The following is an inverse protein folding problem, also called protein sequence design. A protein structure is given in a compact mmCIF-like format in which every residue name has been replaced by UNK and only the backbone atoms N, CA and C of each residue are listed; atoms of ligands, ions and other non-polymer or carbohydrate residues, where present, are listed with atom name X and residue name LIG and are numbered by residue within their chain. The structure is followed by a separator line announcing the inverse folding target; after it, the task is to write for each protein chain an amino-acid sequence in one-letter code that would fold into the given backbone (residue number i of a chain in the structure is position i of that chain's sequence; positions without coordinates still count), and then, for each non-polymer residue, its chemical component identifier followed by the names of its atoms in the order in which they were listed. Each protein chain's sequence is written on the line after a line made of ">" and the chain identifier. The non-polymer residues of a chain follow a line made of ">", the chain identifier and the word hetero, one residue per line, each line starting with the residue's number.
data_IF_801494059738
#
_entry.id   IF_801494059738
#
_cell.length_a   1.000
_cell.length_b   1.000
_cell.length_c   1.000
_cell.angle_alpha   90.00
_cell.angle_beta   90.00
_cell.angle_gamma   90.00
#
_symmetry.space_group_name_H-M   'P 1'
#
loop_
_entity.id
_entity.type
_entity.pdbx_description
1 polymer ?
#
# COMPACT_ATOMS: atom_id res chain seq x y z
N UNK A 1 14.19 -14.77 -38.53
CA UNK A 1 12.97 -14.94 -37.73
C UNK A 1 12.41 -13.74 -36.75
N UNK A 2 11.25 -13.28 -37.14
CA UNK A 2 10.47 -12.64 -36.97
C UNK A 2 9.92 -12.75 -35.28
N UNK A 3 10.02 -12.05 -34.31
CA UNK A 3 9.25 -11.95 -33.31
C UNK A 3 8.06 -11.39 -33.30
N UNK A 4 6.84 -11.66 -33.62
CA UNK A 4 5.27 -11.15 -33.24
C UNK A 4 5.37 -10.83 -32.32
N UNK A 5 5.59 -9.07 -31.39
CA UNK A 5 5.05 -8.99 -30.61
C UNK A 5 3.40 -8.36 -30.28
N UNK A 6 2.58 -9.77 -30.30
CA UNK A 6 1.39 -9.23 -30.58
C UNK A 6 0.93 -8.42 -28.69
N UNK A 7 0.09 -7.46 -29.16
CA UNK A 7 -0.23 -6.11 -28.10
C UNK A 7 -0.82 -7.17 -26.88
N UNK A 8 -0.50 -7.06 -25.64
CA UNK A 8 -1.56 -7.40 -24.13
C UNK A 8 -2.73 -6.76 -24.41
N UNK A 9 -3.85 -7.23 -24.46
CA UNK A 9 -4.78 -6.98 -24.52
C UNK A 9 -5.38 -6.97 -22.97
N UNK A 10 -5.02 -5.30 -22.44
CA UNK A 10 -5.58 -5.11 -21.53
C UNK A 10 -6.90 -5.64 -20.89
N UNK A 11 -7.00 -6.32 -20.31
CA UNK A 11 -8.92 -6.69 -20.07
C UNK A 11 -9.33 -5.78 -19.06
N UNK A 12 -9.79 -4.42 -19.85
CA UNK A 12 -10.16 -3.23 -18.58
C UNK A 12 -11.13 -3.97 -17.88
N UNK A 13 -11.38 -3.47 -17.00
CA UNK A 13 -12.34 -3.88 -15.52
C UNK A 13 -13.93 -3.11 -16.07
N UNK A 14 -14.98 -4.11 -16.36
CA UNK A 14 -15.89 -3.18 -16.12
C UNK A 14 -16.67 -3.15 -15.46
N UNK A 15 -17.60 -1.76 -14.59
CA UNK A 15 -18.17 -1.30 -13.79
C UNK A 15 -18.97 -2.70 -13.03
N UNK A 16 -19.59 -3.73 -13.63
CA UNK A 16 -20.49 -5.11 -13.24
C UNK A 16 -19.34 -5.61 -12.67
N UNK A 17 -18.07 -5.55 -12.85
CA UNK A 17 -16.99 -6.84 -11.90
C UNK A 17 -17.47 -6.34 -10.65
N UNK A 18 -17.33 -5.51 -10.15
CA UNK A 18 -17.67 -4.59 -8.46
C UNK A 18 -18.94 -5.32 -7.78
N UNK A 19 -20.07 -6.36 -8.63
CA UNK A 19 -21.01 -6.81 -7.57
C UNK A 19 -21.67 -5.34 -7.15
N UNK A 20 -22.72 -5.41 -6.62
CA UNK A 20 -23.94 -4.39 -6.17
C UNK A 20 -23.24 -3.39 -5.59
N UNK A 21 -23.63 -1.97 -6.39
CA UNK A 21 -23.10 -0.78 -6.22
C UNK A 21 -24.17 -0.22 -5.89
N UNK A 22 -23.78 1.15 -5.06
CA UNK A 22 -24.90 2.24 -4.65
C UNK A 22 -24.80 3.08 -5.31
N UNK A 23 -25.64 4.06 -5.67
CA UNK A 23 -26.09 5.50 -6.61
C UNK A 23 -24.83 6.05 -6.25
N UNK A 24 -24.06 6.05 -5.09
CA UNK A 24 -22.81 6.86 -4.85
C UNK A 24 -21.76 6.24 -5.80
N UNK A 25 -21.70 5.14 -5.46
CA UNK A 25 -20.42 4.39 -5.92
C UNK A 25 -20.77 4.41 -7.43
N UNK A 26 -21.69 4.11 -8.44
CA UNK A 26 -22.25 3.79 -9.49
C UNK A 26 -21.81 5.35 -10.13
N UNK A 27 -22.09 6.62 -9.57
CA UNK A 27 -21.79 7.70 -10.19
C UNK A 27 -20.43 7.92 -9.96
N UNK A 28 -19.49 7.21 -8.94
CA UNK A 28 -18.31 7.44 -9.24
C UNK A 28 -17.67 6.75 -10.02
N UNK A 29 -17.78 5.73 -10.20
CA UNK A 29 -17.23 4.71 -11.39
C UNK A 29 -17.55 5.62 -12.68
N UNK A 30 -18.93 5.82 -13.04
CA UNK A 30 -19.11 6.35 -14.36
C UNK A 30 -17.68 7.59 -14.37
N UNK A 31 -17.28 7.99 -13.41
CA UNK A 31 -16.54 9.10 -13.73
C UNK A 31 -14.70 8.26 -13.63
N UNK A 32 -14.47 7.39 -13.71
CA UNK A 32 -13.51 7.06 -13.24
C UNK A 32 -12.70 6.31 -14.72
N UNK A 33 -11.86 6.76 -15.01
CA UNK A 33 -11.27 6.34 -16.13
C UNK A 33 -10.31 4.80 -15.47
N UNK A 34 -10.70 3.80 -15.90
CA UNK A 34 -10.22 2.52 -15.21
C UNK A 34 -8.68 1.96 -16.26
N UNK A 35 -8.20 2.92 -17.05
CA UNK A 35 -6.96 3.12 -17.83
C UNK A 35 -5.69 3.64 -17.24
N UNK A 36 -6.11 4.12 -16.19
CA UNK A 36 -5.90 5.71 -16.27
C UNK A 36 -5.64 5.08 -14.35
N UNK A 37 -5.79 3.98 -13.79
CA UNK A 37 -5.49 3.55 -11.96
C UNK A 37 -4.06 3.90 -11.23
N UNK A 38 -3.85 3.78 -10.24
CA UNK A 38 -2.29 3.50 -9.83
C UNK A 38 -2.65 1.97 -9.69
N UNK A 39 -1.09 1.29 -9.94
CA UNK A 39 -0.44 0.63 -9.96
C UNK A 39 -0.53 -0.16 -8.71
N UNK A 40 -0.21 0.34 -8.10
CA UNK A 40 0.24 0.20 -6.47
C UNK A 40 -0.37 1.23 -5.50
N UNK A 41 -1.44 0.71 -4.69
CA UNK A 41 -1.76 1.41 -3.50
C UNK A 41 -1.69 1.34 -2.32
N UNK A 42 -0.90 2.05 -1.58
CA UNK A 42 -1.11 2.18 -0.38
C UNK A 42 -1.50 2.77 0.71
N UNK A 43 -2.06 2.16 2.00
CA UNK A 43 -3.13 2.33 3.04
C UNK A 43 -2.55 2.52 4.11
N UNK A 44 -2.08 3.71 4.91
CA UNK A 44 -2.47 3.82 6.62
C UNK A 44 -3.76 3.62 6.98
N UNK A 45 -4.10 3.11 7.16
CA UNK A 45 -5.18 2.58 8.11
C UNK A 45 -5.56 3.45 9.94
N UNK A 46 -5.47 4.18 9.91
CA UNK A 46 -5.60 5.23 10.95
C UNK A 46 -7.01 5.76 10.98
N UNK A 47 -7.16 5.76 12.27
CA UNK A 47 -8.77 6.10 13.15
C UNK A 47 -9.52 5.21 13.91
N UNK A 48 -9.14 3.68 13.90
CA UNK A 48 -9.36 2.75 14.37
C UNK A 48 -10.14 3.38 16.24
N UNK A 49 -9.07 3.79 16.78
CA UNK A 49 -9.50 4.27 18.05
C UNK A 49 -10.05 5.03 18.41
N UNK A 50 -10.35 6.31 17.70
CA UNK A 50 -10.73 7.48 17.51
C UNK A 50 -12.33 7.27 17.12
N UNK A 51 -13.00 6.13 15.94
CA UNK A 51 -14.35 5.76 15.70
C UNK A 51 -14.77 5.19 17.31
N UNK A 52 -14.03 3.88 18.03
CA UNK A 52 -14.54 3.65 19.10
C UNK A 52 -14.46 4.77 20.00
N UNK A 53 -13.75 5.54 20.02
CA UNK A 53 -13.84 6.86 21.65
C UNK A 53 -15.29 7.63 20.79
N UNK A 54 -15.67 8.06 19.92
CA UNK A 54 -16.62 8.94 19.44
C UNK A 54 -17.75 7.91 19.87
N UNK A 55 -17.74 6.63 19.76
CA UNK A 55 -19.43 5.95 20.30
C UNK A 55 -18.57 5.37 21.14
N UNK A 56 -18.50 5.89 22.35
CA UNK A 56 -18.13 5.31 23.76
C UNK A 56 -17.66 3.96 23.56
N UNK A 57 -17.26 3.11 22.94
CA UNK A 57 -16.70 2.10 22.99
C UNK A 57 -15.25 2.02 23.15
N UNK A 58 -15.14 0.49 23.71
CA UNK A 58 -13.42 -0.19 23.62
C UNK A 58 -12.62 0.41 22.29
N UNK A 59 -11.62 0.40 22.58
CA UNK A 59 -10.61 0.67 21.17
C UNK A 59 -10.65 -0.58 20.18
N UNK A 60 -10.57 -1.53 21.23
CA UNK A 60 -10.92 -3.18 19.87
C UNK A 60 -11.91 -3.08 19.29
N UNK A 61 -13.26 -2.55 19.48
CA UNK A 61 -14.35 -2.61 18.64
C UNK A 61 -14.12 -1.61 17.22
N UNK A 62 -13.15 -0.48 17.02
CA UNK A 62 -12.62 -0.19 16.18
C UNK A 62 -11.86 -1.04 14.97
N UNK A 63 -10.64 -1.77 15.98
CA UNK A 63 -9.90 -2.56 15.01
C UNK A 63 -11.00 -3.31 14.96
N UNK A 64 -12.13 -4.27 15.30
CA UNK A 64 -12.84 -5.16 14.73
C UNK A 64 -13.47 -4.95 13.67
N UNK A 65 -13.94 -3.29 13.74
CA UNK A 65 -14.82 -3.17 12.57
C UNK A 65 -14.17 -2.74 11.07
N UNK A 66 -12.93 -2.27 11.95
CA UNK A 66 -11.94 -1.15 10.48
C UNK A 66 -11.18 -2.87 9.72
N UNK A 67 -11.70 -4.39 10.13
CA UNK A 67 -11.36 -5.40 9.06
C UNK A 67 -12.63 -5.46 8.01
N UNK A 68 -13.83 -4.83 8.08
CA UNK A 68 -14.26 -4.73 7.18
C UNK A 68 -14.25 -3.58 5.87
N UNK A 69 -13.40 -2.60 6.51
CA UNK A 69 -13.25 -1.86 5.39
C UNK A 69 -11.81 -1.97 4.32
N UNK A 70 -10.81 -3.04 5.17
CA UNK A 70 -10.09 -3.78 4.71
C UNK A 70 -10.26 -4.28 3.59
N UNK A 71 -11.02 -5.17 3.92
CA UNK A 71 -12.22 -6.61 3.00
C UNK A 71 -12.31 -5.67 2.06
N UNK A 72 -13.17 -4.55 1.92
CA UNK A 72 -13.68 -4.03 1.37
C UNK A 72 -12.99 -3.52 -0.16
N UNK A 73 -11.81 -2.50 0.76
CA UNK A 73 -10.70 -2.31 0.04
C UNK A 73 -10.04 -3.61 -0.84
N UNK A 74 -9.60 -4.00 -0.52
CA UNK A 74 -8.77 -5.52 -0.85
C UNK A 74 -9.62 -6.00 -2.40
N UNK A 75 -10.96 -6.43 -1.65
CA UNK A 75 -11.87 -6.58 -2.74
C UNK A 75 -12.31 -5.63 -3.90
N UNK A 76 -11.81 -3.98 -3.92
CA UNK A 76 -12.33 -3.51 -4.59
C UNK A 76 -11.23 -3.25 -5.99
N UNK A 77 -9.95 -3.08 -5.26
CA UNK A 77 -8.91 -3.31 -5.59
C UNK A 77 -8.59 -4.04 -6.86
N UNK A 78 -8.39 -5.74 -6.30
CA UNK A 78 -8.42 -6.83 -6.95
C UNK A 78 -9.41 -6.98 -7.89
N UNK A 79 -10.62 -6.05 -7.82
CA UNK A 79 -11.70 -6.42 -9.06
C UNK A 79 -11.24 -4.94 -10.16
N UNK A 80 -10.70 -3.73 -9.80
CA UNK A 80 -10.27 -2.95 -10.61
C UNK A 80 -8.80 -3.25 -11.42
N UNK A 81 -8.66 -4.53 -11.17
CA UNK A 81 -7.23 -4.67 -11.52
C UNK A 81 -5.86 -3.92 -10.98
N UNK A 82 -6.14 -3.32 -10.32
CA UNK A 82 -4.81 -3.12 -9.09
C UNK A 82 -3.48 -4.05 -9.73
N UNK A 83 -2.38 -3.54 -10.00
CA UNK A 83 -1.46 -4.61 -9.76
C UNK A 83 -1.57 -5.31 -7.95
N UNK A 84 -0.89 -3.84 -7.36
CA UNK A 84 -0.41 -4.05 -5.88
C UNK A 84 -1.17 -2.92 -4.70
N UNK A 85 -1.59 -4.02 -3.41
CA UNK A 85 -2.15 -2.95 -2.62
C UNK A 85 -1.52 -3.70 -1.51
N UNK A 86 -0.71 -2.36 -0.89
CA UNK A 86 -0.14 -2.30 0.77
C UNK A 86 -0.92 -1.65 1.94
N UNK A 87 -1.53 -2.81 2.77
CA UNK A 87 -2.04 -2.17 4.02
C UNK A 87 -1.20 -2.16 5.01
N UNK A 88 -0.77 -1.05 5.56
CA UNK A 88 0.05 -0.59 6.85
C UNK A 88 -1.15 -1.41 8.08
N UNK A 89 -0.94 -2.49 8.49
CA UNK A 89 -1.52 -3.26 9.77
C UNK A 89 -1.04 -3.43 11.01
N UNK A 90 0.65 -3.13 10.92
CA UNK A 90 1.47 -3.15 12.66
C UNK A 90 2.41 -2.37 12.27
N UNK A 91 2.59 -1.01 12.68
CA UNK A 91 4.29 -0.86 12.85
C UNK A 91 5.14 -1.56 14.08
N UNK A 92 6.72 -1.14 14.06
CA UNK A 92 7.33 -1.47 14.97
C UNK A 92 7.75 -0.19 16.44
N UNK A 93 6.79 1.03 15.84
CA UNK A 93 5.91 1.53 17.20
C UNK A 93 5.10 1.43 17.79
N UNK A 94 4.12 -0.08 17.51
CA UNK A 94 2.75 -0.32 17.59
C UNK A 94 3.68 -1.36 19.24
N UNK A 95 4.48 -1.69 19.15
CA UNK A 95 4.83 -2.85 20.41
C UNK A 95 5.10 -1.90 22.00
N UNK A 96 4.86 -0.26 21.56
CA UNK A 96 4.71 0.55 22.76
C UNK A 96 3.10 0.54 23.45
N UNK A 97 2.68 -0.15 22.69
CA UNK A 97 0.98 -0.07 23.29
C UNK A 97 0.77 -0.91 24.31
N UNK A 98 -0.19 -1.42 25.11
CA UNK A 98 -0.60 -1.92 26.43
C UNK A 98 -0.55 -3.11 25.87
N UNK A 99 0.13 -4.32 26.46
CA UNK A 99 0.16 -5.96 25.84
C UNK A 99 -1.14 -6.24 25.54
N UNK A 100 -1.86 -6.35 26.27
CA UNK A 100 -3.31 -6.21 26.39
C UNK A 100 -4.48 -5.86 24.89
N UNK A 101 -3.74 -5.00 24.64
CA UNK A 101 -4.06 -4.55 22.87
C UNK A 101 -2.98 -4.78 21.81
N UNK A 102 -1.87 -5.33 22.09
CA UNK A 102 -0.90 -6.19 21.42
C UNK A 102 -1.48 -7.67 21.01
N UNK A 103 -1.52 -8.08 22.17
CA UNK A 103 -2.42 -9.15 22.05
C UNK A 103 -3.47 -9.99 21.03
N UNK A 104 -4.65 -8.81 21.87
CA UNK A 104 -5.76 -8.55 20.82
C UNK A 104 -5.47 -8.69 19.46
N UNK A 105 -4.90 -7.18 18.66
CA UNK A 105 -4.57 -7.49 17.39
C UNK A 105 -3.65 -8.06 16.80
N UNK A 106 -2.77 -9.42 17.30
CA UNK A 106 -2.14 -10.34 16.84
C UNK A 106 -3.05 -11.62 16.80
N UNK A 107 -4.31 -12.00 17.60
CA UNK A 107 -5.56 -12.60 17.69
C UNK A 107 -6.56 -12.09 16.21
N UNK A 108 -6.39 -11.08 16.13
CA UNK A 108 -7.67 -10.57 15.06
C UNK A 108 -6.96 -10.65 13.59
N UNK A 109 -5.55 -10.17 13.09
CA UNK A 109 -4.81 -10.85 12.32
C UNK A 109 -5.13 -12.45 12.24
N UNK A 110 -4.77 -13.25 13.42
CA UNK A 110 -4.74 -14.75 12.64
C UNK A 110 -6.33 -15.03 12.07
N UNK A 111 -7.76 -13.93 13.15
CA UNK A 111 -8.43 -14.48 12.66
C UNK A 111 -9.10 -14.11 11.48
N UNK A 112 -8.43 -13.06 11.19
CA UNK A 112 -8.79 -12.48 9.79
C UNK A 112 -7.93 -13.05 8.90
N UNK A 113 -6.83 -13.66 8.54
CA UNK A 113 -6.19 -14.55 7.41
C UNK A 113 -7.05 -15.77 7.53
N UNK A 114 -7.41 -16.71 8.66
CA UNK A 114 -8.38 -17.23 8.31
C UNK A 114 -9.75 -17.23 7.50
N UNK A 115 -10.58 -16.54 8.08
CA UNK A 115 -11.54 -15.88 7.53
C UNK A 115 -11.68 -15.31 5.90
N UNK A 116 -10.78 -14.53 5.73
CA UNK A 116 -10.33 -13.87 4.50
C UNK A 116 -9.68 -14.97 3.16
N UNK A 117 -9.00 -15.88 3.57
CA UNK A 117 -8.51 -17.16 2.76
C UNK A 117 -9.58 -17.27 1.53
N UNK A 118 -10.78 -17.41 1.91
CA UNK A 118 -12.02 -18.03 0.64
C UNK A 118 -11.93 -16.58 -0.45
N UNK A 119 -11.69 -15.78 0.35
CA UNK A 119 -11.79 -14.33 -0.98
C UNK A 119 -10.86 -13.80 -1.58
N UNK A 120 -9.39 -14.10 -0.51
CA UNK A 120 -8.24 -14.07 -1.32
C UNK A 120 -8.24 -15.21 -2.70
N UNK A 121 -8.41 -16.17 -2.33
CA UNK A 121 -8.45 -17.08 -3.56
C UNK A 121 -9.71 -17.09 -4.82
N UNK A 122 -10.46 -16.59 -4.01
CA UNK A 122 -11.28 -16.45 -5.06
C UNK A 122 -11.26 -15.11 -6.16
N UNK A 123 -10.88 -14.26 -5.61
CA UNK A 123 -10.25 -13.27 -6.74
C UNK A 123 -8.57 -13.21 -6.95
N UNK A 124 -8.07 -13.94 -6.88
CA UNK A 124 -6.67 -14.58 -7.63
C UNK A 124 -5.84 -14.20 -6.53
N UNK A 125 -5.94 -13.78 -5.71
CA UNK A 125 -4.89 -12.39 -5.37
C UNK A 125 -3.82 -13.21 -4.40
N UNK A 126 -2.26 -12.92 -4.70
CA UNK A 126 -1.01 -13.10 -3.83
C UNK A 126 -0.40 -12.25 -3.09
N UNK A 127 -0.45 -12.78 -1.55
CA UNK A 127 -0.27 -12.09 -0.74
C UNK A 127 1.44 -12.75 -0.15
N UNK A 128 1.83 -11.38 0.14
CA UNK A 128 2.77 -10.81 0.90
C UNK A 128 2.80 -9.78 1.84
N UNK A 129 3.91 -10.29 2.82
CA UNK A 129 3.85 -9.61 4.36
C UNK A 129 5.53 -9.16 4.55
N UNK A 130 5.33 -7.75 4.56
CA UNK A 130 6.19 -6.99 4.77
C UNK A 130 6.78 -6.55 5.79
N UNK A 131 7.69 -6.45 6.74
CA UNK A 131 8.55 -6.09 7.83
C UNK A 131 9.04 -7.39 8.39
N UNK A 132 9.61 -7.32 9.97
CA UNK A 132 10.45 -7.97 10.92
C UNK A 132 9.42 -9.48 11.47
N UNK A 133 9.20 -10.06 10.16
CA UNK A 133 8.13 -11.58 10.88
C UNK A 133 8.74 -12.30 11.92
N UNK A 134 10.08 -13.16 11.58
CA UNK A 134 10.78 -13.58 12.54
C UNK A 134 10.47 -12.90 14.31
N UNK A 135 10.49 -12.07 14.16
CA UNK A 135 10.33 -11.05 15.69
C UNK A 135 9.09 -11.38 16.43
N UNK A 136 7.80 -11.94 15.00
CA UNK A 136 6.19 -12.13 15.20
C UNK A 136 6.50 -13.32 16.37
N UNK A 137 5.33 -13.29 17.28
CA UNK A 137 4.96 -14.86 17.70
C UNK A 137 4.65 -15.83 17.00
N UNK A 138 5.23 -16.98 17.41
CA UNK A 138 4.93 -17.95 16.44
C UNK A 138 4.10 -18.23 15.73
N UNK A 139 2.54 -18.64 16.63
CA UNK A 139 1.38 -18.72 16.00
C UNK A 139 1.57 -17.38 14.61
N UNK A 140 1.70 -16.44 14.76
CA UNK A 140 1.74 -15.21 13.74
C UNK A 140 2.18 -15.95 13.09
N UNK A 141 3.91 -15.74 13.09
CA UNK A 141 4.63 -16.49 11.98
C UNK A 141 4.02 -17.60 11.20
N UNK A 142 3.52 -18.62 11.89
CA UNK A 142 2.84 -19.85 11.10
C UNK A 142 1.52 -19.41 10.33
N UNK A 143 0.59 -18.71 10.75
CA UNK A 143 -0.12 -18.03 10.04
C UNK A 143 0.25 -17.45 8.98
N UNK A 144 0.85 -16.61 9.08
CA UNK A 144 1.66 -15.90 7.77
C UNK A 144 2.41 -16.70 7.18
N UNK A 145 3.10 -17.67 7.25
CA UNK A 145 3.34 -18.30 6.37
C UNK A 145 2.66 -19.45 5.18
N UNK A 146 1.59 -20.03 5.93
CA UNK A 146 0.29 -20.80 5.68
C UNK A 146 -0.08 -19.88 4.75
N UNK A 147 -0.72 -18.42 4.88
CA UNK A 147 -1.31 -17.40 4.14
C UNK A 147 -0.24 -17.25 2.58
N UNK A 148 1.12 -17.26 2.46
CA UNK A 148 1.75 -17.07 1.52
C UNK A 148 2.07 -18.29 0.78
N UNK A 149 2.16 -19.58 1.23
CA UNK A 149 1.86 -21.01 0.94
C UNK A 149 0.75 -21.03 0.15
N UNK A 150 -0.42 -20.72 0.43
CA UNK A 150 -1.73 -21.05 -0.58
C UNK A 150 -2.01 -20.02 -1.20
N UNK A 151 -1.47 -18.78 -1.49
CA UNK A 151 -1.80 -17.78 -2.38
C UNK A 151 -0.28 -18.11 -3.30
N UNK A 152 0.75 -18.64 -2.98
CA UNK A 152 1.59 -18.54 -3.95
C UNK A 152 1.74 -18.61 -5.83
N UNK A 153 0.43 -19.51 -5.93
CA UNK A 153 0.49 -19.38 -7.48
C UNK A 153 -1.09 -18.83 -7.92
N UNK A 154 -0.90 -17.82 -6.82
CA UNK A 154 -1.98 -16.47 -7.69
C UNK A 154 -1.36 -15.88 -8.07
N UNK A 155 -1.92 -15.86 -9.82
CA UNK A 155 -1.23 -14.51 -10.46
C UNK A 155 -2.59 -12.90 -10.63
N UNK A 156 -2.92 -12.83 -9.59
CA UNK A 156 -3.58 -12.03 -9.66
C UNK A 156 -2.87 -10.46 -8.86
N UNK A 157 -4.15 -9.82 -7.96
CA UNK A 157 -3.50 -8.78 -7.06
C UNK A 157 -2.60 -8.98 -6.02
N UNK A 158 -1.17 -8.35 -6.26
CA UNK A 158 -0.16 -8.87 -5.20
C UNK A 158 -0.95 -7.88 -3.61
N UNK A 159 -1.56 -8.10 -2.79
CA UNK A 159 -1.75 -7.68 -1.25
C UNK A 159 -0.46 -8.27 -0.72
N UNK A 160 0.00 -6.75 0.07
CA UNK A 160 0.90 -7.10 0.78
C UNK A 160 0.85 -6.22 2.09
N UNK A 161 0.64 -7.28 3.15
CA UNK A 161 0.23 -6.57 4.38
C UNK A 161 1.43 -6.35 5.29
N UNK A 162 1.84 -4.76 5.39
CA UNK A 162 2.97 -4.10 5.89
C UNK A 162 3.04 -4.81 7.83
N UNK A 163 3.70 -5.35 8.46
CA UNK A 163 3.16 -5.78 9.65
C UNK A 163 4.67 -5.85 10.63
N UNK A 164 4.73 -5.22 11.70
CA UNK A 164 6.19 -5.35 12.07
C UNK A 164 7.22 -4.45 11.11
N UNK A 165 6.29 -3.36 10.96
CA UNK A 165 7.10 -2.73 10.07
C UNK A 165 7.56 -1.17 10.28
N UNK A 166 8.91 -1.10 9.62
CA UNK A 166 9.08 0.46 9.94
C UNK A 166 9.95 0.84 8.40
N UNK A 167 9.60 2.02 8.01
CA UNK A 167 10.57 2.03 6.55
C UNK A 167 12.20 1.99 7.06
N UNK A 168 12.71 2.82 8.58
CA UNK A 168 13.86 3.29 8.76
C UNK A 168 14.44 1.95 8.67
N UNK A 169 13.69 0.97 9.46
CA UNK A 169 14.16 -0.97 9.86
C UNK A 169 14.30 -1.05 8.54
N UNK A 170 13.73 -1.00 7.39
CA UNK A 170 13.76 -1.93 6.27
C UNK A 170 14.54 -1.11 5.73
N UNK A 171 15.11 -0.19 5.65
CA UNK A 171 16.47 0.48 4.64
C UNK A 171 17.37 0.01 5.51
N UNK A 172 17.75 -0.45 7.10
CA UNK A 172 18.97 -0.70 8.07
C UNK A 172 19.26 -2.28 7.37
N UNK A 173 17.75 -2.94 7.40
CA UNK A 173 18.03 -4.58 6.75
C UNK A 173 18.36 -4.69 5.51
N UNK A 174 18.09 -3.82 4.93
CA UNK A 174 18.15 -4.04 3.42
C UNK A 174 20.01 -3.31 3.20
N UNK A 175 20.46 -2.54 3.85
CA UNK A 175 21.94 -2.17 3.29
C UNK A 175 22.63 -3.44 4.49
N UNK A 176 22.14 -3.69 5.54
CA UNK A 176 22.77 -5.33 6.02
C UNK A 176 22.74 -6.32 5.04
N UNK A 177 21.79 -7.21 4.41
CA UNK A 177 21.58 -7.73 3.52
C UNK A 177 22.91 -7.78 2.56
N UNK A 178 22.57 -6.46 1.80
CA UNK A 178 24.20 -6.04 1.07
C UNK A 178 25.34 -6.14 2.01
N UNK A 179 25.86 -5.83 2.59
CA UNK A 179 27.13 -6.13 3.36
C UNK A 179 27.05 -7.86 3.51
N UNK A 180 26.11 -8.17 3.91
CA UNK A 180 26.40 -9.74 4.14
C UNK A 180 26.65 -10.41 2.96
N UNK A 181 26.18 -10.08 1.47
CA UNK A 181 26.43 -10.83 0.30
C UNK A 181 28.13 -10.51 0.33
N UNK A 182 28.49 -9.30 0.54
CA UNK A 182 29.37 -9.08 -0.15
C UNK A 182 31.04 -9.78 1.06
N UNK A 183 30.59 -10.39 2.04
CA UNK A 183 31.47 -11.78 2.77
C UNK A 183 32.01 -12.56 1.70
N UNK A 184 31.68 -12.76 0.55
CA UNK A 184 32.41 -13.56 -0.22
C UNK A 184 33.35 -13.15 -0.91
N UNK A 185 32.90 -11.81 -1.33
CA UNK A 185 33.52 -11.03 -2.48
C UNK A 185 34.38 -9.34 -2.09
N UNK A 186 34.71 -9.23 -0.84
CA UNK A 186 34.30 -8.28 -0.21
C UNK A 186 33.54 -6.94 -0.37
N UNK A 187 33.48 -6.04 0.79
CA UNK A 187 32.40 -5.13 0.71
C UNK A 187 32.24 -4.41 -0.63
N UNK A 188 31.23 -3.86 -1.08
CA UNK A 188 30.33 -2.91 -2.36
C UNK A 188 31.33 -1.60 -1.79
N UNK A 189 32.02 -1.41 -2.34
CA UNK A 189 32.65 0.29 -2.42
C UNK A 189 31.60 1.15 -2.14
N UNK A 190 30.49 1.23 -2.69
CA UNK A 190 29.22 1.99 -3.40
C UNK A 190 28.25 1.05 -3.32
N UNK A 191 27.07 1.40 -2.55
CA UNK A 191 25.73 1.18 -2.80
C UNK A 191 24.82 2.10 -3.73
N UNK A 192 24.11 1.31 -4.84
CA UNK A 192 23.31 2.14 -5.87
C UNK A 192 22.15 2.25 -5.38
N UNK A 193 21.10 3.01 -5.75
CA UNK A 193 19.26 3.17 -5.18
C UNK A 193 19.23 1.46 -6.22
N UNK A 194 19.75 1.04 -7.14
CA UNK A 194 18.88 0.25 -7.64
C UNK A 194 19.22 -1.17 -6.85
N UNK A 195 20.23 -1.12 -6.23
CA UNK A 195 20.90 -2.33 -5.25
C UNK A 195 19.92 -1.88 -4.04
N UNK A 196 19.86 -0.80 -3.58
CA UNK A 196 19.10 -0.85 -2.31
C UNK A 196 17.43 -0.87 -2.48
N UNK A 197 17.14 -0.77 -3.37
CA UNK A 197 15.51 -1.71 -3.92
C UNK A 197 15.57 -2.87 -4.16
N UNK A 198 16.32 -4.08 -4.89
CA UNK A 198 16.48 -4.98 -4.57
C UNK A 198 16.30 -5.80 -3.59
N UNK A 199 16.86 -5.07 -2.54
CA UNK A 199 16.97 -5.73 -1.37
C UNK A 199 16.05 -5.23 -0.07
N UNK A 200 15.31 -4.19 -0.33
CA UNK A 200 14.24 -3.97 0.49
C UNK A 200 12.69 -4.68 0.40
N UNK A 201 11.78 -5.17 1.37
CA UNK A 201 10.89 -6.21 1.19
C UNK A 201 9.90 -6.13 0.32
N UNK A 202 9.68 -4.98 -0.95
CA UNK A 202 8.83 -4.59 -1.93
C UNK A 202 9.81 -4.81 -3.24
N UNK A 203 10.80 -6.13 -3.31
CA UNK A 203 11.51 -6.10 -4.33
C UNK A 203 10.28 -6.85 -5.12
N UNK A 204 10.42 -6.55 -6.75
CA UNK A 204 9.76 -6.99 -7.36
C UNK A 204 8.19 -6.49 -7.71
N UNK A 205 7.87 -5.58 -6.84
CA UNK A 205 6.66 -4.84 -7.13
C UNK A 205 7.12 -3.15 -7.22
N UNK A 206 5.93 -2.90 -8.35
CA UNK A 206 5.96 -1.11 -8.48
C UNK A 206 5.94 -0.62 -7.43
N UNK A 207 6.71 0.21 -7.29
CA UNK A 207 6.28 1.49 -6.24
C UNK A 207 4.94 2.35 -5.88
N UNK A 208 4.39 2.18 -4.72
CA UNK A 208 3.29 3.19 -4.61
C UNK A 208 3.05 4.59 -5.61
N UNK A 209 2.13 4.51 -6.45
CA UNK A 209 1.68 5.78 -7.57
C UNK A 209 0.78 6.42 -6.13
N UNK A 210 -0.27 5.80 -4.92
CA UNK A 210 -0.82 6.27 -4.40
C UNK A 210 -0.95 5.90 -2.78
N UNK A 211 -0.43 7.33 -2.06
CA UNK A 211 -0.91 7.10 -0.92
C UNK A 211 -1.74 7.64 0.10
N UNK A 212 -2.59 6.52 0.66
CA UNK A 212 -4.03 6.95 1.22
C UNK A 212 -3.59 7.01 2.64
N UNK A 213 -4.07 8.16 3.37
CA UNK A 213 -4.26 7.88 4.60
C UNK A 213 -5.64 8.51 5.16
N UNK A 214 -6.20 7.62 6.22
CA UNK A 214 -7.02 8.08 6.74
C UNK A 214 -7.06 8.70 8.17
N UNK A 215 -8.12 9.54 8.40
CA UNK A 215 -8.61 10.34 9.79
C UNK A 215 -7.65 11.85 10.20
N UNK A 216 -7.17 12.11 8.65
CA UNK A 216 -6.84 13.38 8.53
C UNK A 216 -5.25 13.58 9.07
N UNK A 217 -4.40 13.10 9.33
CA UNK A 217 -3.38 13.06 9.38
C UNK A 217 -2.40 13.17 8.31
N UNK A 218 -1.59 14.46 8.05
CA UNK A 218 -0.53 14.67 7.51
C UNK A 218 0.50 14.37 7.31
N UNK A 219 0.87 12.90 7.69
CA UNK A 219 2.42 12.31 8.26
C UNK A 219 2.36 10.86 7.89
N UNK A 220 3.18 10.28 6.81
CA UNK A 220 3.61 8.96 6.30
C UNK A 220 4.01 8.26 7.55
N UNK A 221 4.38 8.38 8.80
CA UNK A 221 4.10 7.40 9.99
C UNK A 221 5.34 6.29 9.80
N UNK A 222 6.58 6.47 9.41
CA UNK A 222 7.39 5.45 8.86
C UNK A 222 6.96 4.49 7.85
N UNK A 223 5.84 4.67 7.14
CA UNK A 223 5.79 3.82 6.06
C UNK A 223 6.27 4.21 4.94
N UNK A 224 7.09 2.90 3.85
CA UNK A 224 7.13 2.64 3.08
C UNK A 224 8.45 4.16 2.39
N UNK A 225 8.78 4.50 3.51
CA UNK A 225 9.54 5.74 3.41
C UNK A 225 10.57 5.80 1.60
N UNK A 226 11.11 5.10 1.38
CA UNK A 226 11.82 4.84 0.14
C UNK A 226 11.00 4.56 -1.01
N UNK A 227 9.76 4.15 -1.31
CA UNK A 227 8.88 3.52 -2.36
C UNK A 227 8.37 4.90 -2.24
N UNK A 228 7.59 6.02 -1.63
CA UNK A 228 6.84 6.73 -1.60
C UNK A 228 7.11 7.80 -1.85
N UNK A 229 8.74 7.91 -2.32
CA UNK A 229 9.46 9.25 -2.92
C UNK A 229 8.51 10.08 -3.43
N UNK A 230 7.62 9.23 -4.76
CA UNK A 230 6.96 10.06 -5.90
C UNK A 230 5.62 9.97 -5.99
N UNK A 231 4.95 9.32 -4.89
CA UNK A 231 3.48 8.95 -4.45
C UNK A 231 2.68 10.03 -4.45
N UNK A 232 1.65 10.13 -5.13
CA UNK A 232 0.74 11.12 -4.65
C UNK A 232 -0.25 10.52 -3.48
N UNK A 233 -0.22 11.39 -2.67
CA UNK A 233 -0.51 11.34 -1.48
C UNK A 233 -2.39 11.80 -0.95
N UNK A 234 -3.03 11.02 -0.43
CA UNK A 234 -4.45 11.79 -0.42
C UNK A 234 -5.14 11.11 0.75
N UNK A 235 -5.53 12.57 1.80
CA UNK A 235 -5.59 12.36 2.93
C UNK A 235 -7.16 12.86 3.16
N UNK A 236 -7.48 12.11 3.73
CA UNK A 236 -9.35 12.11 4.59
C UNK A 236 -9.23 12.38 5.58
N UNK A 237 -10.45 12.95 6.60
CA UNK A 237 -10.78 12.88 7.46
C UNK A 237 -11.61 11.92 7.85
N UNK A 238 -12.08 10.57 7.15
CA UNK A 238 -12.87 9.53 7.23
C UNK A 238 -11.52 8.52 8.05
N UNK A 239 -12.60 8.11 8.98
CA UNK A 239 -11.81 7.66 9.58
C UNK A 239 -12.06 5.81 9.54
N UNK A 240 -10.78 5.04 9.74
CA UNK A 240 -11.00 3.64 8.67
C UNK A 240 -11.95 2.98 8.99
N UNK A 241 -12.76 2.82 10.21
CA UNK A 241 -13.70 1.66 10.53
C UNK A 241 -15.14 2.33 9.46
N UNK A 242 -14.94 3.74 8.85
CA UNK A 242 -15.92 4.15 7.86
C UNK A 242 -15.91 4.53 6.19
N UNK A 243 -14.34 3.90 6.30
CA UNK A 243 -13.61 4.03 4.84
C UNK A 243 -14.19 2.93 4.00
N UNK A 244 -15.02 3.20 3.37
CA UNK A 244 -15.25 2.69 2.40
C UNK A 244 -15.46 2.32 0.96
N UNK A 245 -16.32 1.45 -0.04
CA UNK A 245 -16.08 1.15 -1.59
C UNK A 245 -16.18 3.08 -1.78
N UNK A 246 -17.21 3.74 -1.72
CA UNK A 246 -17.50 5.61 -2.27
C UNK A 246 -15.79 6.10 -1.70
N UNK A 247 -15.20 6.25 -0.77
CA UNK A 247 -13.99 6.85 -0.04
C UNK A 247 -12.60 6.14 -1.18
N UNK A 248 -12.94 5.25 -1.24
CA UNK A 248 -11.69 4.61 -2.04
C UNK A 248 -11.68 5.06 -3.42
N UNK A 249 -12.92 5.36 -4.38
CA UNK A 249 -13.27 5.66 -5.67
C UNK A 249 -13.26 7.06 -5.43
N UNK A 250 -13.13 8.27 -4.59
CA UNK A 250 -12.86 9.31 -4.35
C UNK A 250 -11.67 9.39 -4.45
N UNK A 251 -10.52 8.96 -3.85
CA UNK A 251 -9.25 8.90 -3.56
C UNK A 251 -8.50 8.70 -5.26
N UNK A 252 -9.13 7.25 -5.81
CA UNK A 252 -8.71 7.30 -7.41
C UNK A 252 -9.09 8.09 -8.16
N UNK A 253 -10.13 8.72 -8.08
CA UNK A 253 -10.80 10.14 -8.99
C UNK A 253 -9.72 11.32 -8.62
N UNK A 254 -9.71 11.39 -7.27
CA UNK A 254 -8.51 12.45 -6.62
C UNK A 254 -6.94 12.40 -7.29
N UNK A 255 -6.73 10.98 -7.70
CA UNK A 255 -4.99 10.96 -8.10
C UNK A 255 -5.07 11.29 -9.98
N UNK A 256 -6.11 10.65 -9.93
CA UNK A 256 -6.54 10.76 -11.97
C UNK A 256 -6.70 12.14 -12.44
N UNK A 257 -7.00 13.31 -11.25
CA UNK A 257 -7.11 14.48 -11.72
C UNK A 257 -5.50 15.32 -11.42
N UNK A 258 -4.33 14.64 -10.78
CA UNK A 258 -3.14 14.80 -10.39
C UNK A 258 -2.37 14.91 -12.09
N UNK A 259 -1.63 15.73 -12.41
CA UNK A 259 -0.55 15.12 -13.50
C UNK A 259 0.74 15.18 -13.08
N UNK A 260 1.35 13.84 -13.14
CA UNK A 260 3.01 13.40 -12.27
C UNK A 260 3.63 13.74 -13.34
N UNK A 261 4.69 15.06 -12.86
CA UNK A 261 5.53 15.58 -13.35
C UNK A 261 6.81 15.06 -13.48
N UNK A 262 7.16 14.34 -13.00
CA UNK A 262 8.46 13.87 -12.07
C UNK A 262 9.79 14.40 -12.88
N UNK A 263 9.88 16.12 -11.98
CA UNK A 263 10.53 17.06 -12.59
C UNK A 263 10.68 17.46 -14.03
N UNK A 264 9.82 17.34 -14.63
CA UNK A 264 10.02 17.75 -16.06
C UNK A 264 9.54 19.05 -16.25
N UNK A 265 9.57 19.58 -17.29
CA UNK A 265 8.67 20.92 -17.34
C UNK A 265 7.97 20.74 -18.70
N UNK A 266 6.52 21.52 -18.81
CA UNK A 266 5.67 21.48 -19.96
C UNK A 266 6.55 21.89 -20.93
N UNK A 267 6.52 21.17 -22.15
CA UNK A 267 6.86 21.77 -23.43
C UNK A 267 5.79 23.16 -23.87
N UNK A 268 6.15 24.59 -23.70
CA UNK A 268 5.22 25.28 -24.13
C UNK A 268 5.06 26.79 -22.82
N UNK A 269 5.85 26.06 -21.56
CA UNK A 269 5.29 27.20 -20.35
C UNK A 269 6.96 28.55 -21.00
N UNK A 270 7.03 29.41 -21.17
CA UNK A 270 7.51 30.32 -21.12
C UNK A 270 8.60 30.56 -19.73
N UNK A 271 9.80 30.36 -20.20
CA UNK A 271 11.09 30.63 -19.57
C UNK A 271 10.84 31.72 -18.77
N UNK A 272 10.54 32.00 -17.00
CA UNK A 272 10.43 32.99 -16.46
C UNK A 272 12.31 33.25 -17.11
N UNK A 273 12.76 34.13 -17.56
CA UNK A 273 14.49 35.06 -17.85
C UNK A 273 14.35 35.35 -16.34
N UNK A 274 15.37 34.77 -16.13
CA UNK A 274 16.08 35.65 -15.46
C UNK A 274 16.32 36.89 -15.01
N UNK A 275 16.29 37.53 -14.28
CA UNK A 275 16.55 39.03 -14.18
C UNK A 275 18.48 39.27 -14.21
N UNK A 276 18.50 39.89 -15.43
CA UNK A 276 19.88 40.11 -15.33
C UNK A 276 20.96 40.65 -14.84
N UNK A 277 21.62 40.10 -13.74
CA UNK A 277 22.23 40.70 -12.39
C UNK A 277 23.14 42.09 -12.72
N UNK A 278 22.35 43.69 -12.74
CA UNK A 278 22.92 44.82 -12.87
C UNK A 278 24.68 44.35 -12.19
N UNK A 279 25.35 44.95 -13.40
CA UNK A 279 26.74 44.79 -13.15
C UNK A 279 26.91 46.55 -12.82
N UNK A 280 27.30 46.39 -11.05
CA UNK A 280 27.45 47.08 -10.31
C UNK A 280 28.63 47.75 -11.09
N UNK A 281 28.90 49.39 -10.71
CA UNK A 281 30.15 50.20 -11.10
C UNK A 281 30.94 50.49 -9.89
#
# INVERSE_FOLDING_TARGET
>A
MSHSNAPKTLHVATPGSLGPVTPEEASLLEKLDLTRLPRHVAVIMDGNGRWAQKRHLPRIAGHRTGTQSARTTIETCARLKIEALTLYAFSVENWRRPKTEIDFLMALLREYLRKEMPLIQKNNIRMRFLGRMDELPAGVQNDVRDAMEKTAENKGMVLCVALNYGGRAEIVDAVNAILSEGNGHGIPRKVTEDQLSRHLYTEGLPDPDLLIRTSGEMRVSNFLLWQIAYAEIFVTETLWPDFNRARLLEALLEFQKRERRYGGIREGEPSEEKPARAAGK
#
